data_IF_546268809582
#
_entry.id   IF_546268809582
#
_cell.length_a   1.000
_cell.length_b   1.000
_cell.length_c   1.000
_cell.angle_alpha   90.00
_cell.angle_beta   90.00
_cell.angle_gamma   90.00
#
_symmetry.space_group_name_H-M   'P 1'
#
loop_
_entity.id
_entity.type
_entity.pdbx_description
1 polymer ?
#
# COMPACT_ATOMS: atom_id res chain seq x y z
N UNK A 1 -23.69 -6.44 5.22
CA UNK A 1 -22.67 -5.79 3.93
C UNK A 1 -21.58 -4.82 5.24
N UNK A 2 -20.48 -4.67 4.78
CA UNK A 2 -19.50 -4.03 5.09
C UNK A 2 -19.57 -2.37 4.98
N UNK A 3 -20.01 -1.86 5.86
CA UNK A 3 -20.35 -0.35 5.39
C UNK A 3 -19.05 0.13 5.36
N UNK A 4 -18.45 0.58 3.81
CA UNK A 4 -17.68 1.70 3.42
C UNK A 4 -17.01 2.36 4.75
N UNK A 5 -17.98 2.59 5.86
CA UNK A 5 -17.65 3.40 6.79
C UNK A 5 -16.31 3.02 7.65
N UNK A 6 -16.73 1.36 7.98
CA UNK A 6 -15.62 0.61 8.73
C UNK A 6 -14.60 0.25 8.38
N UNK A 7 -14.26 -0.16 6.54
CA UNK A 7 -13.10 -0.09 5.87
C UNK A 7 -12.39 1.28 6.20
N UNK A 8 -13.03 2.21 5.89
CA UNK A 8 -11.98 3.83 6.25
C UNK A 8 -11.41 3.50 7.36
N UNK A 9 -12.44 3.78 9.02
CA UNK A 9 -11.85 3.54 9.78
C UNK A 9 -10.57 2.48 10.44
N UNK A 10 -10.46 1.17 9.58
CA UNK A 10 -9.59 0.26 9.98
C UNK A 10 -8.54 0.42 9.07
N UNK A 11 -8.59 1.36 7.83
CA UNK A 11 -7.36 1.73 6.95
C UNK A 11 -6.96 3.31 7.73
N UNK A 12 -7.58 3.61 8.13
CA UNK A 12 -7.08 4.96 8.86
C UNK A 12 -6.12 4.07 10.39
N UNK A 13 -6.68 3.52 10.66
CA UNK A 13 -6.23 2.66 12.16
C UNK A 13 -4.94 2.25 11.65
N UNK A 14 -5.17 1.63 10.49
CA UNK A 14 -3.74 0.97 10.31
C UNK A 14 -2.64 1.66 9.48
N UNK A 15 -2.93 2.82 8.82
CA UNK A 15 -1.52 3.34 8.72
C UNK A 15 -0.97 4.49 9.75
N UNK A 16 -2.27 4.71 10.82
CA UNK A 16 -1.88 5.43 11.89
C UNK A 16 -0.57 4.65 12.93
N UNK A 17 -0.64 3.00 12.93
CA UNK A 17 -0.38 2.11 13.57
C UNK A 17 1.30 1.91 12.50
N UNK A 18 1.15 1.99 11.28
CA UNK A 18 2.24 1.90 10.50
C UNK A 18 3.31 3.33 10.74
N UNK A 19 2.90 4.72 10.92
CA UNK A 19 3.53 5.73 10.66
C UNK A 19 4.49 5.70 11.97
N UNK A 20 2.82 5.14 13.31
CA UNK A 20 3.82 5.23 14.80
C UNK A 20 5.00 3.84 14.54
N UNK A 21 4.77 2.70 14.15
CA UNK A 21 5.53 2.12 14.47
C UNK A 21 7.10 2.52 13.33
N UNK A 22 7.23 3.06 12.41
CA UNK A 22 8.08 3.37 11.57
C UNK A 22 8.95 4.64 11.95
N UNK A 23 8.36 5.88 12.56
CA UNK A 23 8.97 6.76 13.39
C UNK A 23 9.48 6.38 15.13
N UNK A 24 9.23 5.25 15.79
CA UNK A 24 9.55 4.87 16.77
C UNK A 24 11.04 4.05 16.37
N UNK A 25 10.72 3.12 15.84
CA UNK A 25 11.96 2.55 15.07
C UNK A 25 13.02 3.59 14.53
N UNK A 26 12.80 4.37 13.76
CA UNK A 26 13.52 5.57 13.33
C UNK A 26 14.42 6.47 14.22
N UNK A 27 13.39 7.09 15.19
CA UNK A 27 13.85 7.42 16.76
C UNK A 27 14.92 6.64 17.46
N UNK A 28 14.51 5.60 17.58
CA UNK A 28 15.35 4.33 18.41
C UNK A 28 16.45 4.44 17.64
N UNK A 29 16.95 4.68 16.32
CA UNK A 29 18.29 4.57 15.60
C UNK A 29 18.99 5.71 15.57
N UNK A 30 18.11 6.67 15.56
CA UNK A 30 18.95 8.19 15.11
C UNK A 30 18.94 8.75 16.58
N UNK A 31 18.02 8.74 17.46
CA UNK A 31 18.11 9.32 18.58
C UNK A 31 17.61 10.78 18.41
N UNK A 32 17.78 11.19 17.58
CA UNK A 32 17.37 12.73 16.90
C UNK A 32 15.88 12.80 16.23
N UNK A 33 15.10 13.63 16.54
CA UNK A 33 13.32 13.83 16.03
C UNK A 33 13.26 14.08 14.61
N UNK A 34 14.38 15.47 14.15
CA UNK A 34 14.58 15.64 12.82
C UNK A 34 14.34 14.45 11.94
N UNK A 35 15.94 13.62 11.56
CA UNK A 35 16.29 13.18 11.01
C UNK A 35 15.46 11.55 11.20
N UNK A 36 14.72 11.22 12.11
CA UNK A 36 13.53 10.40 12.13
C UNK A 36 11.96 10.25 11.62
N UNK A 37 11.60 12.08 11.25
CA UNK A 37 10.62 12.28 10.80
C UNK A 37 11.14 11.86 9.41
N UNK A 38 11.56 12.42 8.89
CA UNK A 38 12.44 12.20 7.20
C UNK A 38 12.67 11.28 6.89
N UNK A 39 12.82 10.29 7.49
CA UNK A 39 13.41 8.88 7.32
C UNK A 39 12.25 7.77 7.31
N UNK A 40 10.96 8.23 8.10
CA UNK A 40 9.65 8.35 8.60
C UNK A 40 8.80 8.08 7.15
N UNK A 41 8.97 9.29 6.88
CA UNK A 41 8.58 9.96 5.49
C UNK A 41 8.58 9.44 4.29
N UNK A 42 10.73 9.29 4.08
CA UNK A 42 11.14 8.61 3.18
C UNK A 42 10.94 7.06 3.13
N UNK A 43 10.69 6.76 3.89
CA UNK A 43 10.14 5.02 3.71
C UNK A 43 8.87 4.68 3.40
N UNK A 44 8.15 5.62 3.78
CA UNK A 44 6.67 5.35 3.48
C UNK A 44 6.64 6.01 1.93
N UNK A 45 7.62 7.06 1.23
CA UNK A 45 7.53 7.09 0.26
C UNK A 45 7.68 6.75 -1.02
N UNK A 46 8.95 5.73 -0.52
CA UNK A 46 9.94 4.91 -1.06
C UNK A 46 8.76 3.59 -1.65
N UNK A 47 8.26 3.07 0.25
CA UNK A 47 7.26 2.08 0.13
C UNK A 47 5.79 2.20 -1.52
N UNK A 48 5.19 3.91 -1.01
CA UNK A 48 4.34 4.37 -2.38
C UNK A 48 4.84 4.04 -3.77
N UNK A 49 5.96 4.37 -3.53
CA UNK A 49 6.85 4.22 -5.12
C UNK A 49 6.69 2.76 -5.17
N UNK A 50 7.51 1.64 -4.95
CA UNK A 50 7.51 0.55 -5.01
C UNK A 50 6.20 -0.49 -5.09
N UNK A 51 5.05 -0.11 -4.17
CA UNK A 51 4.09 -0.45 -4.85
C UNK A 51 3.23 -0.05 -6.22
N UNK A 52 3.44 0.85 -6.03
CA UNK A 52 2.89 1.26 -7.91
C UNK A 52 3.75 0.63 -8.46
N UNK A 53 5.21 0.45 -8.61
CA UNK A 53 5.83 0.04 -9.27
C UNK A 53 5.33 -1.36 -9.59
N UNK A 54 5.29 -1.89 -8.22
CA UNK A 54 4.76 -3.30 -8.17
C UNK A 54 3.87 -3.96 -9.03
N UNK A 55 2.72 -2.94 -8.90
CA UNK A 55 1.15 -3.03 -9.65
C UNK A 55 1.36 -2.57 -10.93
N UNK A 56 2.00 -1.43 -11.35
CA UNK A 56 2.61 -1.46 -12.74
C UNK A 56 2.93 -2.64 -13.58
N UNK A 57 4.17 -3.58 -12.50
CA UNK A 57 4.73 -4.70 -13.41
C UNK A 57 3.82 -6.07 -13.41
N UNK A 58 3.23 -5.90 -12.78
CA UNK A 58 2.13 -7.38 -12.23
C UNK A 58 0.88 -6.85 -13.76
N UNK A 59 0.60 -5.51 -13.62
CA UNK A 59 -0.13 -5.54 -14.83
C UNK A 59 0.41 -5.38 -16.94
N UNK A 60 1.16 -5.18 -16.47
CA UNK A 60 2.03 -5.94 -17.29
C UNK A 60 2.23 -7.63 -17.70
N UNK A 61 2.34 -7.96 -16.41
CA UNK A 61 2.38 -9.50 -17.10
C UNK A 61 0.89 -10.11 -16.41
N UNK A 62 0.46 -10.84 -18.11
CA UNK A 62 -0.86 -11.40 -18.33
C UNK A 62 -1.37 -13.05 -17.37
N UNK A 63 -0.25 -12.64 -15.90
CA UNK A 63 -0.20 -14.26 -15.36
C UNK A 63 -1.85 -14.02 -14.74
N UNK A 64 -2.31 -15.46 -15.07
CA UNK A 64 -4.06 -15.43 -14.45
C UNK A 64 -5.02 -14.76 -14.85
N UNK A 65 -5.00 -14.28 -16.31
CA UNK A 65 -5.84 -13.99 -16.85
C UNK A 65 -6.33 -15.41 -18.01
N UNK A 66 -7.92 -15.23 -17.70
CA UNK A 66 -8.38 -16.46 -18.42
C UNK A 66 -8.91 -15.75 -19.88
N UNK A 67 -9.05 -16.02 -20.70
CA UNK A 67 -9.51 -15.54 -21.97
C UNK A 67 -11.30 -15.88 -21.30
N UNK A 68 -11.96 -14.27 -21.77
CA UNK A 68 -13.08 -14.57 -21.39
C UNK A 68 -13.48 -15.31 -22.77
N UNK A 69 -14.02 -16.40 -22.70
CA UNK A 69 -14.70 -16.63 -23.69
C UNK A 69 -15.75 -16.12 -24.01
N UNK A 70 -15.82 -15.53 -24.97
CA UNK A 70 -16.76 -14.39 -25.64
C UNK A 70 -18.18 -15.82 -26.24
N UNK A 71 -18.89 -16.48 -25.57
CA UNK A 71 -20.05 -16.89 -25.62
C UNK A 71 -20.89 -16.17 -26.42
N UNK A 72 -20.56 -16.10 -28.10
CA UNK A 72 -21.45 -15.62 -28.93
C UNK A 72 -23.14 -16.20 -28.26
N UNK A 73 -23.90 -14.70 -28.43
CA UNK A 73 -25.27 -15.24 -28.23
C UNK A 73 -26.34 -15.04 -29.50
N UNK A 74 -25.60 -16.57 -29.96
CA UNK A 74 -26.47 -16.81 -31.65
C UNK A 74 -27.39 -17.58 -30.97
N UNK A 75 -28.54 -17.33 -30.61
CA UNK A 75 -29.75 -18.10 -30.84
C UNK A 75 -31.11 -17.34 -30.84
#
# INVERSE_FOLDING_TARGET
MESHKRSLVKTITWRLIAVTVTLLISYLWLREWGSSIALALAANGIKAVLYYLHERGWNRISFGRKKEIEEDYTI
#
